data_IF_219427077291
#
_entry.id   IF_219427077291
#
_cell.length_a   1.000
_cell.length_b   1.000
_cell.length_c   1.000
_cell.angle_alpha   90.00
_cell.angle_beta   90.00
_cell.angle_gamma   90.00
#
_symmetry.space_group_name_H-M   'P 1'
#
loop_
_entity.id
_entity.type
_entity.pdbx_description
1 polymer ?
#
# COMPACT_ATOMS: atom_id res chain seq x y z
N UNK A 1 -50.98 -1.96 26.74
CA UNK A 1 -50.72 -1.79 26.10
C UNK A 1 -49.60 -1.58 25.05
N UNK A 2 -49.21 -1.47 25.42
CA UNK A 2 -48.30 -1.49 25.01
C UNK A 2 -47.48 -1.29 24.31
N UNK A 3 -46.90 -1.27 23.91
CA UNK A 3 -46.10 -1.02 23.05
C UNK A 3 -44.90 -1.03 22.98
N UNK A 4 -44.14 -1.37 22.45
CA UNK A 4 -43.63 -1.33 22.46
C UNK A 4 -42.90 -1.14 21.53
N UNK A 5 -41.99 -0.51 21.44
CA UNK A 5 -41.15 -0.32 20.62
C UNK A 5 -40.29 -0.70 20.15
N UNK A 6 -39.84 -0.75 19.89
CA UNK A 6 -39.10 -0.81 19.13
C UNK A 6 -37.69 -0.69 19.09
N UNK A 7 -37.04 -0.10 19.62
CA UNK A 7 -36.34 0.26 19.15
C UNK A 7 -35.43 -0.39 18.00
N UNK A 8 -34.64 -0.04 17.83
CA UNK A 8 -33.87 -0.68 16.90
C UNK A 8 -33.29 0.10 16.30
N UNK A 9 -32.27 -0.26 17.15
CA UNK A 9 -31.21 0.03 17.06
C UNK A 9 -30.38 -0.18 15.56
N UNK A 10 -30.45 0.64 15.17
CA UNK A 10 -29.98 0.37 14.04
C UNK A 10 -28.22 0.77 14.15
N UNK A 11 -27.50 -0.41 14.21
CA UNK A 11 -26.47 0.10 14.26
C UNK A 11 -25.61 0.51 12.88
N UNK A 12 -25.35 1.70 13.12
CA UNK A 12 -24.79 2.13 12.26
C UNK A 12 -23.44 1.79 12.01
N UNK A 13 -23.09 0.75 11.06
CA UNK A 13 -22.25 0.42 10.70
C UNK A 13 -21.24 1.41 10.43
N UNK A 14 -20.48 1.87 10.78
CA UNK A 14 -20.28 2.77 9.92
C UNK A 14 -18.35 2.23 9.39
N UNK A 15 -18.38 2.12 7.98
CA UNK A 15 -17.23 0.65 7.78
C UNK A 15 -16.26 1.67 7.71
N UNK A 16 -15.55 2.04 8.27
CA UNK A 16 -14.33 2.78 7.84
C UNK A 16 -13.28 2.14 7.59
N UNK A 17 -13.28 0.95 6.94
CA UNK A 17 -12.10 0.15 6.88
C UNK A 17 -11.18 0.60 5.83
N UNK A 18 -11.82 1.25 4.41
CA UNK A 18 -10.85 2.21 3.73
C UNK A 18 -9.59 3.15 4.57
N UNK A 19 -10.40 3.94 5.18
CA UNK A 19 -9.13 4.95 6.24
C UNK A 19 -8.35 4.16 7.06
N UNK A 20 -8.74 3.07 7.57
CA UNK A 20 -7.96 2.49 8.44
C UNK A 20 -7.24 1.69 8.13
N UNK A 21 -7.24 0.53 6.82
CA UNK A 21 -6.75 0.40 5.96
C UNK A 21 -5.50 1.19 5.81
N UNK A 22 -5.42 2.47 4.97
CA UNK A 22 -4.61 3.34 4.34
C UNK A 22 -3.92 4.05 5.29
N UNK A 23 -4.35 4.24 6.58
CA UNK A 23 -3.46 4.65 7.74
C UNK A 23 -2.93 3.54 8.08
N UNK A 24 -2.62 2.43 8.58
CA UNK A 24 -2.06 1.16 8.71
C UNK A 24 -0.89 1.25 7.76
N UNK A 25 -1.30 0.72 6.38
CA UNK A 25 -0.08 0.84 5.53
C UNK A 25 0.71 1.99 5.49
N UNK A 26 0.06 3.17 5.70
CA UNK A 26 0.53 4.14 5.83
C UNK A 26 2.01 4.00 7.00
N UNK A 27 1.44 3.81 8.18
CA UNK A 27 2.30 3.75 9.34
C UNK A 27 3.53 2.50 9.07
N UNK A 28 3.10 1.68 8.38
CA UNK A 28 3.80 0.06 8.16
C UNK A 28 5.12 0.36 7.00
N UNK A 29 4.83 1.49 6.18
CA UNK A 29 5.32 1.82 4.96
C UNK A 29 6.69 2.62 5.62
N UNK A 30 6.31 3.89 6.85
CA UNK A 30 7.09 4.58 7.59
C UNK A 30 8.29 4.19 8.38
N UNK A 31 7.15 2.95 9.14
CA UNK A 31 8.12 1.69 9.84
C UNK A 31 9.11 1.07 9.40
N UNK A 32 9.06 0.81 8.08
CA UNK A 32 10.29 0.23 6.90
C UNK A 32 10.61 0.62 6.82
N UNK A 33 10.59 2.12 6.34
CA UNK A 33 11.87 2.43 6.00
C UNK A 33 11.34 2.96 4.68
N UNK A 34 9.97 2.91 3.94
CA UNK A 34 9.87 3.21 2.94
C UNK A 34 9.70 4.71 1.74
N UNK A 35 9.33 5.89 2.80
CA UNK A 35 9.07 7.08 3.04
C UNK A 35 10.64 7.66 2.79
N UNK A 36 11.67 6.63 3.10
CA UNK A 36 12.64 7.68 2.79
C UNK A 36 12.81 7.88 0.62
N UNK A 37 12.44 6.96 -0.23
CA UNK A 37 12.23 6.52 -1.44
C UNK A 37 11.22 7.30 -2.35
N UNK A 38 10.30 6.91 -1.37
CA UNK A 38 9.02 7.20 -1.88
C UNK A 38 7.83 8.16 -1.08
N UNK A 39 6.80 9.00 -1.73
CA UNK A 39 5.55 9.58 -1.18
C UNK A 39 4.60 9.09 -1.89
N UNK A 40 3.23 9.10 -1.30
CA UNK A 40 1.89 8.39 -1.96
C UNK A 40 1.57 9.40 -2.74
N UNK A 41 2.11 10.81 -2.79
CA UNK A 41 1.35 11.70 -4.44
C UNK A 41 2.52 12.34 -5.18
N UNK A 42 3.69 12.43 -4.60
CA UNK A 42 4.73 12.40 -5.57
C UNK A 42 6.07 11.69 -5.52
N UNK A 43 7.09 11.95 -7.21
CA UNK A 43 8.37 11.45 -6.42
C UNK A 43 9.09 11.72 -5.83
N UNK A 44 9.99 11.21 -5.12
CA UNK A 44 10.99 11.55 -4.14
C UNK A 44 12.58 10.71 -5.02
N UNK A 45 13.30 9.36 -4.71
CA UNK A 45 14.12 8.56 -5.23
C UNK A 45 12.98 7.72 -5.90
N UNK A 46 12.15 7.47 -5.50
CA UNK A 46 11.00 6.01 -6.45
C UNK A 46 9.87 6.79 -7.18
N UNK A 47 9.11 6.18 -7.88
CA UNK A 47 8.05 6.84 -8.03
C UNK A 47 7.14 7.31 -6.93
N UNK A 48 5.99 8.06 -7.38
CA UNK A 48 4.67 8.02 -6.45
C UNK A 48 4.15 6.96 -6.04
N UNK A 49 3.47 6.56 -5.07
CA UNK A 49 2.73 5.56 -5.09
C UNK A 49 1.19 5.48 -5.70
N UNK A 50 0.56 6.59 -5.99
CA UNK A 50 -0.37 6.50 -6.67
C UNK A 50 -0.32 6.42 -7.92
N UNK A 51 1.40 6.53 -8.81
CA UNK A 51 1.95 6.45 -10.03
C UNK A 51 1.71 4.53 -10.27
N UNK A 52 2.64 4.11 -9.21
CA UNK A 52 2.56 2.54 -9.16
C UNK A 52 0.97 2.06 -9.58
N UNK A 53 0.16 2.28 -8.64
CA UNK A 53 -0.95 2.34 -8.42
C UNK A 53 -1.93 2.54 -9.56
N UNK A 54 -2.14 3.54 -10.67
CA UNK A 54 -2.54 3.85 -11.87
C UNK A 54 -1.67 2.66 -12.66
N UNK A 55 -0.16 2.71 -12.53
CA UNK A 55 0.31 2.02 -13.40
C UNK A 55 -0.10 0.44 -13.56
N UNK A 56 -0.57 -0.36 -12.57
CA UNK A 56 -1.08 -1.44 -12.57
C UNK A 56 -2.27 -1.82 -12.19
N UNK A 57 -2.86 -0.78 -12.38
CA UNK A 57 -4.68 -0.72 -12.32
C UNK A 57 -4.88 -2.01 -13.18
N UNK A 58 -6.00 -2.61 -12.79
CA UNK A 58 -6.27 -3.88 -13.61
C UNK A 58 -5.75 -4.71 -14.16
N UNK A 59 -4.21 -4.84 -13.77
CA UNK A 59 -2.97 -5.73 -13.71
C UNK A 59 -3.32 -7.14 -12.87
N UNK A 60 -3.75 -7.85 -12.70
CA UNK A 60 -3.97 -9.31 -11.99
C UNK A 60 -2.39 -9.95 -11.39
N UNK A 61 -1.11 -9.77 -12.08
CA UNK A 61 -0.11 -10.43 -11.80
C UNK A 61 0.59 -9.02 -10.97
N UNK A 62 0.12 -8.06 -10.82
CA UNK A 62 0.95 -6.96 -10.66
C UNK A 62 1.21 -6.86 -9.21
N UNK A 63 0.32 -7.86 -8.47
CA UNK A 63 0.81 -7.86 -6.88
C UNK A 63 1.98 -8.59 -6.64
N UNK A 64 2.20 -9.73 -7.61
CA UNK A 64 2.73 -10.77 -7.29
C UNK A 64 4.26 -10.25 -7.96
N UNK A 65 4.43 -9.51 -8.46
CA UNK A 65 5.47 -9.20 -9.38
C UNK A 65 6.23 -8.07 -8.38
N UNK A 66 5.61 -6.95 -7.76
CA UNK A 66 5.68 -6.21 -6.83
C UNK A 66 5.96 -6.49 -5.54
N UNK A 67 5.58 -7.68 -5.24
CA UNK A 67 5.95 -8.21 -3.79
C UNK A 67 7.19 -8.62 -3.94
N UNK A 68 7.69 -9.49 -4.93
CA UNK A 68 8.96 -10.05 -5.46
C UNK A 68 10.41 -8.76 -5.81
N UNK A 69 9.39 -8.22 -6.29
CA UNK A 69 10.57 -6.80 -6.46
C UNK A 69 11.07 -6.28 -5.02
N UNK A 70 10.03 -5.94 -4.14
CA UNK A 70 10.21 -5.10 -3.28
C UNK A 70 10.86 -5.82 -2.26
N UNK A 71 11.21 -7.25 -1.71
CA UNK A 71 11.47 -8.45 -1.39
C UNK A 71 13.21 -8.39 -1.66
N UNK A 72 13.37 -8.58 -3.56
CA UNK A 72 14.95 -8.62 -4.14
C UNK A 72 15.33 -7.12 -4.43
N UNK A 73 14.74 -6.22 -4.26
CA UNK A 73 15.11 -5.26 -5.06
C UNK A 73 15.38 -5.03 -6.25
N UNK A 74 16.23 -3.88 -6.46
CA UNK A 74 16.85 -3.81 -8.30
C UNK A 74 15.99 -2.80 -9.01
N UNK A 75 16.51 -2.88 -10.12
CA UNK A 75 15.80 -2.13 -11.31
C UNK A 75 14.91 -2.33 -11.62
N UNK A 76 13.68 -1.79 -11.87
CA UNK A 76 12.48 -2.04 -12.33
C UNK A 76 12.11 -1.53 -13.65
N UNK A 77 10.59 -1.04 -13.62
CA UNK A 77 9.97 -0.38 -14.64
C UNK A 77 10.03 1.36 -14.86
N UNK A 78 10.45 1.80 -13.85
CA UNK A 78 10.37 3.31 -13.26
C UNK A 78 11.88 3.64 -13.65
N UNK A 79 13.04 3.04 -14.40
CA UNK A 79 14.45 4.33 -14.91
C UNK A 79 13.56 5.93 -15.06
N UNK A 80 13.36 5.56 -15.82
CA UNK A 80 12.83 7.19 -16.08
C UNK A 80 12.95 8.67 -14.90
N UNK A 81 11.95 7.46 -13.83
CA UNK A 81 11.97 8.75 -12.47
C UNK A 81 12.75 8.14 -11.87
N UNK A 82 13.54 7.27 -11.94
CA UNK A 82 14.80 6.83 -10.56
C UNK A 82 15.90 7.41 -11.34
N UNK A 83 16.17 7.42 -12.74
CA UNK A 83 16.90 8.11 -12.97
C UNK A 83 18.25 6.87 -13.21
N UNK A 84 17.45 5.57 -12.75
CA UNK A 84 18.51 3.93 -12.94
C UNK A 84 18.66 3.73 -11.47
N UNK A 85 18.40 4.52 -10.89
CA UNK A 85 18.97 3.98 -9.07
C UNK A 85 17.52 2.89 -8.87
N UNK A 86 18.66 1.94 -8.52
CA UNK A 86 17.79 0.60 -7.94
C UNK A 86 17.13 0.73 -6.57
N UNK A 87 16.14 0.06 -6.44
CA UNK A 87 15.40 -0.07 -4.68
C UNK A 87 15.89 -1.17 -4.01
N UNK A 88 16.54 -0.82 -2.91
CA UNK A 88 17.48 -1.41 -1.86
C UNK A 88 16.19 -2.79 -2.10
N UNK A 89 16.97 -4.38 -1.51
CA UNK A 89 16.47 -5.16 -0.77
C UNK A 89 16.07 -5.18 0.13
N UNK A 90 14.48 -5.41 0.43
CA UNK A 90 13.58 -5.42 2.17
C UNK A 90 13.44 -6.95 2.82
N UNK A 91 13.81 -8.06 1.82
CA UNK A 91 13.82 -8.99 2.45
C UNK A 91 15.26 -9.55 3.18
N UNK A 92 15.39 -9.95 4.29
CA UNK A 92 14.74 -9.95 5.23
C UNK A 92 14.36 -9.02 6.05
N UNK A 93 14.69 -8.01 6.22
CA UNK A 93 14.33 -7.22 7.37
C UNK A 93 13.05 -6.42 7.56
N UNK A 94 12.20 -6.67 6.24
CA UNK A 94 10.77 -6.24 6.60
C UNK A 94 10.48 -7.53 6.54
N UNK A 95 9.19 -8.59 7.01
CA UNK A 95 8.66 -9.45 7.26
C UNK A 95 7.80 -9.69 6.13
N UNK A 96 8.18 -10.75 5.45
CA UNK A 96 7.35 -11.14 4.36
C UNK A 96 5.81 -10.42 3.99
N UNK A 97 5.39 -10.82 5.06
CA UNK A 97 3.85 -10.88 5.12
C UNK A 97 3.33 -8.84 5.55
N UNK A 98 4.35 -8.66 5.84
CA UNK A 98 4.61 -6.90 5.93
C UNK A 98 4.70 -6.47 4.69
N UNK A 99 5.78 -7.06 4.13
CA UNK A 99 5.81 -6.57 2.21
C UNK A 99 4.11 -6.78 1.71
N UNK A 100 3.71 -7.92 1.65
CA UNK A 100 2.80 -8.06 0.88
C UNK A 100 1.62 -7.19 1.17
N UNK A 101 1.33 -6.84 2.52
CA UNK A 101 0.51 -5.72 3.32
C UNK A 101 0.70 -4.42 3.04
N UNK A 102 2.18 -3.83 2.61
CA UNK A 102 3.07 -2.66 1.58
C UNK A 102 2.12 -2.80 0.39
N UNK A 103 2.87 -3.85 -0.86
CA UNK A 103 1.97 -3.76 -1.75
C UNK A 103 0.30 -3.70 -1.90
N UNK A 104 -0.35 -4.56 -1.12
CA UNK A 104 -1.89 -4.14 -1.07
C UNK A 104 -2.18 -3.08 -1.12
N UNK A 105 -1.38 -2.12 0.05
CA UNK A 105 -2.03 -0.70 0.36
C UNK A 105 -1.40 0.36 -0.85
N UNK A 106 -0.55 -0.17 -1.32
CA UNK A 106 -0.17 0.91 -2.47
C UNK A 106 -0.40 0.86 -3.54
N UNK A 107 -1.25 -0.66 -4.08
CA UNK A 107 -2.13 -1.14 -5.16
C UNK A 107 -3.80 -0.50 -4.99
N UNK A 108 -3.83 -0.17 -3.99
CA UNK A 108 -5.12 0.41 -3.48
C UNK A 108 -5.47 1.85 -3.48
N UNK A 109 -4.49 2.57 -4.06
CA UNK A 109 -4.27 3.89 -4.15
C UNK A 109 -4.84 4.83 -5.43
#
# INVERSE_FOLDING_TARGET
MKNKVLGLGLGLAVVMSGSAVAAEGLDLAKASGCLACHAVEKKVVGPAWQDVAAKYKGDAAARDVLVSKVKAGGKGNWNEVTGGVPMPPYSPRVADADIEKLVDFILAL
#
